data_IF_036835712879
#
_entry.id   IF_036835712879
#
_cell.length_a   1.000
_cell.length_b   1.000
_cell.length_c   1.000
_cell.angle_alpha   90.00
_cell.angle_beta   90.00
_cell.angle_gamma   90.00
#
_symmetry.space_group_name_H-M   'P 1'
#
loop_
_entity.id
_entity.type
_entity.pdbx_description
1 polymer ?
#
# COMPACT_ATOMS: atom_id res chain seq x y z
N UNK A 1 -29.31 40.29 -4.04
CA UNK A 1 -28.57 38.94 -3.30
C UNK A 1 -28.43 38.32 -4.42
N UNK A 2 -27.36 38.04 -5.32
CA UNK A 2 -27.02 36.61 -6.25
C UNK A 2 -26.53 35.44 -5.16
N UNK A 3 -26.92 34.78 -5.07
CA UNK A 3 -26.32 33.71 -4.44
C UNK A 3 -25.28 32.64 -5.74
N UNK A 4 -24.35 32.60 -5.64
CA UNK A 4 -23.26 32.31 -6.47
C UNK A 4 -23.15 30.94 -5.33
N UNK A 5 -24.01 29.78 -6.54
CA UNK A 5 -24.07 28.21 -6.44
C UNK A 5 -22.61 28.02 -7.06
N UNK A 6 -21.47 27.96 -6.26
CA UNK A 6 -20.31 27.16 -6.69
C UNK A 6 -21.36 25.79 -6.88
N UNK A 7 -20.98 25.20 -8.36
CA UNK A 7 -21.10 23.89 -8.84
C UNK A 7 -19.86 23.30 -8.43
N UNK A 8 -19.86 22.52 -7.65
CA UNK A 8 -18.62 21.67 -7.21
C UNK A 8 -18.61 20.85 -8.11
N UNK A 9 -17.51 21.16 -9.19
CA UNK A 9 -17.27 19.97 -10.48
C UNK A 9 -16.90 18.64 -9.98
N UNK A 10 -17.66 17.83 -10.16
CA UNK A 10 -17.36 16.26 -10.13
C UNK A 10 -16.21 16.15 -11.08
N UNK A 11 -15.21 15.49 -10.80
CA UNK A 11 -14.09 14.91 -11.84
C UNK A 11 -14.33 12.83 -12.09
N UNK A 12 -14.10 13.42 -13.42
CA UNK A 12 -14.41 11.66 -13.57
C UNK A 12 -12.74 11.21 -13.77
N UNK A 13 -12.16 10.12 -13.17
CA UNK A 13 -10.80 9.25 -13.32
C UNK A 13 -10.94 8.45 -13.88
N UNK A 14 -10.12 8.07 -14.55
CA UNK A 14 -9.61 6.15 -14.63
C UNK A 14 -8.63 6.01 -14.11
N UNK A 15 -8.82 4.90 -13.26
CA UNK A 15 -8.04 4.05 -12.33
C UNK A 15 -7.74 2.77 -12.64
N UNK A 16 -6.36 2.39 -12.50
CA UNK A 16 -5.89 1.31 -12.76
C UNK A 16 -4.77 0.60 -11.24
N UNK A 17 -5.09 -0.54 -10.77
CA UNK A 17 -4.96 -1.83 -9.71
C UNK A 17 -3.92 -2.85 -10.61
N UNK A 18 -2.44 -2.85 -10.46
CA UNK A 18 -1.68 -3.58 -10.78
C UNK A 18 -1.76 -4.64 -10.29
N UNK A 19 -2.00 -5.78 -10.13
CA UNK A 19 -2.07 -6.86 -9.51
C UNK A 19 -1.13 -7.66 -9.78
N UNK A 20 0.32 -8.07 -9.34
CA UNK A 20 1.67 -8.46 -9.64
C UNK A 20 1.89 -9.22 -8.88
N UNK A 21 3.03 -9.98 -8.82
CA UNK A 21 4.24 -10.99 -7.88
C UNK A 21 5.28 -9.98 -8.27
N UNK A 22 5.47 -9.69 -6.94
CA UNK A 22 6.78 -9.13 -6.98
C UNK A 22 8.25 -10.07 -7.05
N UNK A 23 9.45 -10.40 -6.93
CA UNK A 23 10.65 -10.88 -6.67
C UNK A 23 11.71 -10.22 -5.68
N UNK A 24 11.60 -11.14 -4.80
CA UNK A 24 12.36 -10.49 -3.30
C UNK A 24 13.75 -9.87 -3.27
N UNK A 25 13.92 -9.20 -3.24
CA UNK A 25 15.50 -7.92 -3.43
C UNK A 25 15.48 -7.95 -4.86
N UNK A 26 14.98 -7.81 -5.68
CA UNK A 26 15.35 -7.90 -7.56
C UNK A 26 14.45 -6.76 -8.02
N UNK A 27 14.89 -5.32 -7.28
CA UNK A 27 14.59 -3.92 -7.80
C UNK A 27 14.07 -3.64 -9.28
N UNK A 28 15.21 -4.07 -10.10
CA UNK A 28 15.66 -3.73 -11.53
C UNK A 28 14.23 -4.73 -11.90
N UNK A 29 14.34 -6.08 -11.97
CA UNK A 29 13.67 -6.95 -12.81
C UNK A 29 11.96 -6.76 -12.17
N UNK A 30 11.82 -6.15 -11.12
CA UNK A 30 10.27 -5.70 -10.87
C UNK A 30 9.95 -4.80 -11.26
N UNK A 31 10.30 -3.42 -11.33
CA UNK A 31 10.50 -2.18 -12.19
C UNK A 31 10.29 -2.61 -13.61
N UNK A 32 11.23 -3.43 -14.11
CA UNK A 32 10.93 -4.01 -15.64
C UNK A 32 9.65 -4.78 -15.76
N UNK A 33 9.55 -5.85 -15.31
CA UNK A 33 8.24 -6.16 -14.76
C UNK A 33 6.78 -5.24 -14.77
N UNK A 34 6.81 -4.63 -14.39
CA UNK A 34 5.54 -3.92 -13.83
C UNK A 34 5.64 -2.57 -15.14
N UNK A 35 6.88 -2.30 -15.43
CA UNK A 35 6.86 -1.23 -17.00
C UNK A 35 5.45 -2.12 -17.71
N UNK A 36 5.53 -3.03 -18.17
CA UNK A 36 4.95 -4.16 -19.24
C UNK A 36 3.65 -3.49 -18.68
N UNK A 37 3.13 -3.97 -17.10
CA UNK A 37 1.69 -3.79 -16.68
C UNK A 37 0.97 -2.46 -16.42
N UNK A 38 2.27 -1.29 -16.43
CA UNK A 38 1.89 0.12 -16.37
C UNK A 38 1.59 0.63 -17.65
N UNK A 39 2.19 -0.05 -18.93
CA UNK A 39 1.84 0.26 -20.75
C UNK A 39 0.58 -0.04 -20.58
N UNK A 40 0.52 -1.39 -20.14
CA UNK A 40 -1.11 -1.92 -20.30
C UNK A 40 -1.89 -0.85 -19.71
N UNK A 41 -1.94 -1.00 -18.82
CA UNK A 41 -2.86 0.18 -17.93
C UNK A 41 -2.95 1.64 -18.55
N UNK A 42 -2.01 2.37 -19.30
CA UNK A 42 -1.94 3.42 -19.73
C UNK A 42 -2.59 3.24 -20.62
N UNK A 43 -2.26 2.57 -22.09
CA UNK A 43 -3.20 2.18 -23.11
C UNK A 43 -4.25 1.68 -22.97
N UNK A 44 -4.94 1.66 -21.60
CA UNK A 44 -6.52 1.41 -21.31
C UNK A 44 -7.07 2.78 -20.82
N UNK A 45 -6.24 3.95 -21.07
CA UNK A 45 -6.61 5.01 -20.88
C UNK A 45 -6.65 5.70 -19.25
N UNK A 46 -5.73 4.96 -18.05
CA UNK A 46 -5.42 4.84 -16.73
C UNK A 46 -4.78 5.99 -16.60
N UNK A 47 -5.99 6.83 -15.80
CA UNK A 47 -4.94 8.46 -15.48
C UNK A 47 -3.96 8.66 -14.00
N UNK A 48 -4.45 7.50 -13.40
CA UNK A 48 -3.69 7.00 -12.12
C UNK A 48 -3.51 5.75 -11.92
N UNK A 49 -2.31 5.22 -11.71
CA UNK A 49 -2.20 3.62 -11.84
C UNK A 49 -1.21 3.71 -10.46
N UNK A 50 -1.82 2.49 -9.70
CA UNK A 50 -1.19 2.07 -8.44
C UNK A 50 -0.52 0.61 -8.71
N UNK A 51 0.99 0.61 -7.90
CA UNK A 51 1.20 -0.94 -7.68
C UNK A 51 1.21 -1.24 -6.16
N UNK A 52 1.58 -2.39 -5.81
CA UNK A 52 1.20 -2.61 -4.42
C UNK A 52 1.93 -2.41 -3.22
N UNK A 53 1.97 -2.50 -2.16
CA UNK A 53 2.68 -2.58 -0.93
C UNK A 53 4.44 -3.41 -1.20
N UNK A 54 5.45 -2.34 -0.44
CA UNK A 54 6.98 -3.35 -1.02
C UNK A 54 6.93 -3.62 -2.67
N UNK A 55 6.65 -3.44 -3.11
CA UNK A 55 6.38 -4.03 -4.85
C UNK A 55 8.12 -3.94 -5.57
N UNK A 56 8.20 -2.45 -5.00
CA UNK A 56 9.93 -2.34 -6.19
C UNK A 56 11.02 -3.57 -5.66
N UNK A 57 11.34 -3.92 -3.76
CA UNK A 57 11.84 -4.66 -3.52
C UNK A 57 11.57 -5.56 -3.14
N UNK A 58 10.34 -6.62 -3.85
CA UNK A 58 9.27 -7.45 -3.16
C UNK A 58 9.39 -7.28 -1.84
N UNK A 59 7.77 -8.30 -1.54
CA UNK A 59 7.22 -8.26 -0.10
C UNK A 59 8.41 -9.32 0.78
N UNK A 60 8.88 -9.06 1.43
CA UNK A 60 10.02 -9.68 2.60
C UNK A 60 9.53 -9.79 3.65
N UNK A 61 8.91 -10.17 4.25
CA UNK A 61 8.65 -9.68 5.91
C UNK A 61 9.47 -10.10 6.94
N UNK A 62 10.10 -9.92 7.15
CA UNK A 62 11.74 -9.80 7.45
C UNK A 62 12.95 -9.03 7.44
N UNK A 63 14.05 -9.35 7.89
CA UNK A 63 15.07 -8.00 7.94
C UNK A 63 15.60 -8.35 6.74
N UNK A 64 15.24 -9.24 5.67
CA UNK A 64 15.93 -9.58 4.58
C UNK A 64 15.27 -8.17 3.20
N UNK A 65 14.85 -7.57 3.72
CA UNK A 65 14.07 -6.43 3.05
C UNK A 65 15.17 -5.50 2.86
N UNK A 66 16.05 -4.96 3.95
CA UNK A 66 17.02 -4.13 4.16
C UNK A 66 17.91 -4.18 2.99
N UNK A 67 18.30 -5.23 2.40
CA UNK A 67 19.28 -5.61 1.70
C UNK A 67 18.59 -4.67 0.29
N UNK A 68 17.40 -4.69 0.07
CA UNK A 68 17.06 -4.03 -1.14
C UNK A 68 16.16 -2.71 -0.94
N UNK A 69 16.61 -2.35 0.22
CA UNK A 69 15.86 -0.56 0.51
C UNK A 69 16.81 0.52 -0.08
N UNK A 70 16.67 1.36 -0.36
CA UNK A 70 16.80 2.31 -1.13
C UNK A 70 16.77 3.86 -0.47
N UNK A 71 17.70 4.49 -0.55
CA UNK A 71 17.64 6.44 -0.14
C UNK A 71 16.58 6.80 -0.82
N UNK A 72 15.73 7.67 -0.79
CA UNK A 72 14.95 8.95 -1.51
C UNK A 72 16.29 9.18 -2.84
N UNK A 73 15.37 9.39 -3.97
CA UNK A 73 15.61 9.58 -5.30
C UNK A 73 16.58 8.26 -5.57
N UNK A 74 16.44 7.33 -5.12
CA UNK A 74 17.00 5.50 -5.85
C UNK A 74 16.34 5.43 -7.37
N UNK A 75 16.60 4.09 -7.12
CA UNK A 75 16.05 3.61 -8.68
C UNK A 75 14.56 4.09 -8.42
N UNK A 76 13.66 2.97 -7.80
CA UNK A 76 12.47 2.95 -7.76
C UNK A 76 11.85 4.71 -7.88
N UNK A 77 12.49 5.97 -7.31
CA UNK A 77 11.89 7.23 -7.69
C UNK A 77 12.32 7.52 -8.96
N UNK A 78 13.40 7.32 -9.68
CA UNK A 78 14.06 8.15 -10.70
C UNK A 78 13.03 7.09 -11.65
N UNK A 79 12.73 5.35 -11.45
CA UNK A 79 11.68 4.59 -12.75
C UNK A 79 10.26 5.54 -12.67
N UNK A 80 9.73 5.66 -11.47
CA UNK A 80 8.62 6.40 -10.81
C UNK A 80 8.59 7.41 -11.81
N UNK A 81 9.55 8.42 -11.83
CA UNK A 81 9.27 9.81 -12.01
C UNK A 81 9.69 9.84 -13.51
N UNK A 82 10.10 8.67 -13.87
CA UNK A 82 10.41 8.76 -15.65
C UNK A 82 9.37 8.22 -16.23
N UNK A 83 8.67 6.97 -15.73
CA UNK A 83 7.53 6.10 -16.43
C UNK A 83 6.00 7.33 -16.30
N UNK A 84 5.96 8.26 -15.04
CA UNK A 84 4.82 8.72 -15.06
C UNK A 84 4.69 10.01 -16.00
N UNK A 85 6.12 10.53 -16.53
CA UNK A 85 6.07 11.49 -17.33
C UNK A 85 6.56 10.71 -18.79
N UNK A 86 6.52 10.01 -18.79
CA UNK A 86 6.51 9.28 -20.37
C UNK A 86 5.22 8.43 -21.18
N UNK A 87 4.23 8.51 -19.74
CA UNK A 87 3.29 7.87 -19.83
C UNK A 87 1.96 8.87 -19.99
N UNK A 88 2.34 10.19 -19.11
CA UNK A 88 1.61 11.04 -18.68
C UNK A 88 0.32 10.62 -17.77
N UNK A 89 0.70 10.05 -16.76
CA UNK A 89 -0.07 9.29 -15.77
C UNK A 89 0.50 9.68 -14.44
N UNK A 90 -0.59 9.78 -13.06
CA UNK A 90 -0.10 9.40 -11.81
C UNK A 90 0.36 7.77 -11.84
N UNK A 91 1.97 8.05 -11.25
CA UNK A 91 2.01 6.61 -10.58
C UNK A 91 2.68 6.63 -9.22
N UNK A 92 2.20 5.68 -8.84
CA UNK A 92 2.43 4.74 -7.45
C UNK A 92 3.22 3.43 -6.99
N UNK A 93 3.63 3.21 -6.55
CA UNK A 93 4.48 2.36 -6.11
C UNK A 93 5.11 2.09 -4.65
N UNK A 94 4.95 0.54 -3.88
CA UNK A 94 5.50 0.87 -2.77
C UNK A 94 6.99 0.21 -2.61
N UNK A 95 7.84 0.46 -1.69
CA UNK A 95 9.62 0.44 -1.36
C UNK A 95 9.78 0.49 0.20
N UNK A 96 10.91 -0.30 0.46
CA UNK A 96 11.68 -0.15 1.46
C UNK A 96 12.51 1.59 1.01
N UNK A 97 12.45 2.13 2.42
CA UNK A 97 13.38 3.34 2.03
C UNK A 97 14.12 3.48 3.17
N UNK A 98 15.40 3.70 3.07
CA UNK A 98 16.24 4.43 4.20
C UNK A 98 16.76 5.87 4.17
N UNK A 99 16.64 5.92 5.56
CA UNK A 99 17.19 7.69 5.67
C UNK A 99 18.64 7.62 6.16
N UNK A 100 19.24 6.74 6.00
CA UNK A 100 20.31 6.43 6.53
C UNK A 100 20.90 6.05 7.80
N UNK A 101 19.93 5.80 8.87
CA UNK A 101 19.62 5.58 9.93
C UNK A 101 18.68 4.67 10.46
N UNK A 102 17.05 4.77 10.14
CA UNK A 102 15.97 3.98 9.90
C UNK A 102 15.84 3.50 8.22
N UNK A 103 14.84 2.45 8.78
CA UNK A 103 14.01 1.69 7.64
C UNK A 103 12.50 2.27 7.75
N UNK A 104 12.02 2.29 6.23
CA UNK A 104 10.65 2.86 6.39
C UNK A 104 10.14 1.40 5.46
N UNK A 105 8.58 1.27 5.37
CA UNK A 105 7.66 0.89 4.18
C UNK A 105 7.16 2.07 3.37
N UNK A 106 7.33 2.59 2.95
CA UNK A 106 6.83 3.79 1.74
C UNK A 106 6.32 2.98 0.99
N UNK A 107 5.69 4.61 0.73
CA UNK A 107 4.63 4.51 -0.88
C UNK A 107 5.02 6.01 -1.09
N UNK A 108 5.03 6.04 -2.69
CA UNK A 108 5.57 7.00 -3.37
C UNK A 108 4.62 7.17 -4.71
N UNK A 109 4.06 8.65 -4.74
CA UNK A 109 3.44 8.59 -5.91
C UNK A 109 4.03 9.84 -7.06
N UNK A 110 4.52 9.62 -8.10
CA UNK A 110 4.84 10.32 -9.21
C UNK A 110 3.37 11.16 -9.87
N UNK A 111 3.77 12.70 -10.56
CA UNK A 111 3.04 13.01 -11.27
C UNK A 111 3.24 12.80 -12.74
N UNK A 112 2.23 13.23 -13.72
CA UNK A 112 2.43 13.22 -15.30
C UNK A 112 3.70 14.12 -15.54
N UNK A 113 4.04 14.96 -15.06
CA UNK A 113 4.89 15.92 -15.02
C UNK A 113 6.80 15.29 -14.60
N UNK A 114 6.71 14.06 -14.20
CA UNK A 114 7.50 13.26 -13.31
C UNK A 114 8.23 14.06 -12.18
N UNK A 115 7.37 14.82 -11.79
CA UNK A 115 7.59 14.77 -10.10
C UNK A 115 6.94 14.07 -9.03
N UNK A 116 8.21 13.87 -8.01
CA UNK A 116 7.36 13.10 -6.93
C UNK A 116 6.66 14.06 -6.47
N UNK A 117 5.76 13.56 -5.97
CA UNK A 117 4.17 14.60 -5.59
C UNK A 117 4.35 14.51 -3.92
N UNK A 118 4.37 12.90 -3.78
CA UNK A 118 4.80 12.96 -2.21
C UNK A 118 4.93 11.46 -1.55
N UNK A 119 5.09 11.37 -0.32
CA UNK A 119 5.24 10.18 0.10
C UNK A 119 4.34 9.83 1.19
N UNK A 120 3.98 8.60 1.53
CA UNK A 120 3.13 8.02 2.94
C UNK A 120 4.01 6.94 3.32
N UNK A 121 4.57 6.77 4.86
CA UNK A 121 5.04 5.78 5.11
C UNK A 121 4.11 5.15 6.35
N UNK A 122 4.06 3.72 6.33
CA UNK A 122 3.28 2.60 7.17
C UNK A 122 3.27 3.03 8.62
N UNK A 123 2.40 3.59 9.25
CA UNK A 123 2.47 3.83 10.35
C UNK A 123 2.04 2.33 11.46
N UNK A 124 1.80 1.65 11.20
CA UNK A 124 1.40 0.44 11.91
C UNK A 124 2.42 -1.03 11.26
N UNK A 125 3.41 -0.76 11.34
CA UNK A 125 4.69 -1.22 10.36
C UNK A 125 5.55 -2.29 11.16
N UNK A 126 5.56 -3.41 10.34
CA UNK A 126 6.44 -4.63 10.97
C UNK A 126 7.36 -3.81 12.16
N UNK A 127 7.37 -4.02 13.28
CA UNK A 127 8.26 -3.45 13.98
C UNK A 127 9.79 -3.76 14.49
N UNK A 128 9.84 -5.49 14.54
CA UNK A 128 11.08 -5.84 13.99
C UNK A 128 11.98 -5.62 12.82
N UNK A 129 10.94 -4.63 11.58
CA UNK A 129 11.60 -4.16 10.56
C UNK A 129 11.86 -3.18 10.26
N UNK A 130 10.90 -2.02 9.94
CA UNK A 130 10.64 -0.48 9.82
C UNK A 130 10.44 0.00 10.94
N UNK A 131 10.92 1.27 10.84
CA UNK A 131 10.59 2.48 11.61
C UNK A 131 9.04 2.62 11.62
N UNK A 132 8.66 3.19 12.34
CA UNK A 132 6.64 3.60 12.29
C UNK A 132 6.97 4.95 12.26
N UNK A 133 5.92 4.83 10.64
CA UNK A 133 6.02 6.28 9.92
C UNK A 133 5.22 7.85 10.99
N UNK A 134 5.02 9.07 10.34
CA UNK A 134 4.24 9.27 11.08
C UNK A 134 2.98 10.08 10.38
N UNK A 135 1.99 10.30 10.52
CA UNK A 135 0.35 10.03 10.44
C UNK A 135 0.09 11.22 9.16
N UNK A 136 1.07 11.42 8.24
CA UNK A 136 0.76 12.16 6.96
C UNK A 136 0.82 10.93 5.93
N UNK A 137 -0.50 10.79 6.13
CA UNK A 137 -0.98 9.97 4.75
C UNK A 137 -1.58 10.68 3.88
N UNK A 138 -1.46 11.60 3.38
CA UNK A 138 -2.17 12.38 2.31
C UNK A 138 -0.78 12.90 1.18
N UNK A 139 -1.54 12.87 -0.22
CA UNK A 139 -0.49 13.26 -1.00
C UNK A 139 -1.22 14.18 -1.66
N UNK A 140 -1.13 15.67 -1.89
CA UNK A 140 -1.84 16.40 -2.94
C UNK A 140 -1.42 16.18 -4.44
N UNK A 141 -2.46 16.05 -5.25
CA UNK A 141 -1.82 15.91 -6.75
C UNK A 141 -2.74 17.18 -7.89
N UNK A 142 -2.86 17.31 -9.10
CA UNK A 142 -3.96 18.32 -9.40
C UNK A 142 -5.36 18.15 -9.74
N UNK A 143 -5.41 16.67 -9.66
CA UNK A 143 -7.01 15.77 -9.62
C UNK A 143 -7.66 15.96 -8.18
N UNK A 144 -6.55 16.19 -7.46
CA UNK A 144 -7.15 16.14 -5.82
C UNK A 144 -6.51 15.87 -4.96
N UNK A 145 -6.67 15.78 -3.35
CA UNK A 145 -6.21 15.32 -2.43
C UNK A 145 -6.01 13.40 -2.12
N UNK A 146 -4.98 12.46 -2.47
CA UNK A 146 -4.92 11.44 -2.50
C UNK A 146 -4.49 10.73 -1.08
N UNK A 147 -5.68 10.10 -0.15
CA UNK A 147 -5.20 9.46 1.08
C UNK A 147 -4.39 8.05 0.61
N UNK A 148 -3.46 7.73 1.29
CA UNK A 148 -2.24 6.50 1.35
C UNK A 148 -2.51 5.53 2.29
N UNK A 149 -3.23 4.66 2.54
CA UNK A 149 -2.89 3.72 3.73
C UNK A 149 -2.10 2.42 3.11
N UNK A 150 -1.21 1.70 4.37
CA UNK A 150 -0.50 1.12 3.45
C UNK A 150 -0.67 -0.26 4.36
N UNK A 151 -1.48 -1.02 3.69
CA UNK A 151 -1.56 -2.24 4.29
C UNK A 151 -2.24 -2.59 5.47
N UNK A 152 -1.74 -2.96 6.93
CA UNK A 152 -1.79 -2.84 8.01
C UNK A 152 -2.90 -1.73 8.31
N UNK A 153 -2.78 -0.59 7.92
CA UNK A 153 -2.94 1.31 8.17
C UNK A 153 -4.19 1.20 7.84
N UNK A 154 -4.33 0.44 7.25
CA UNK A 154 -6.38 0.70 6.82
C UNK A 154 -7.52 -0.20 7.80
N UNK A 155 -6.90 -1.32 8.60
CA UNK A 155 -7.42 -1.65 9.47
C UNK A 155 -7.99 -1.30 10.70
N UNK A 156 -7.34 0.07 10.96
CA UNK A 156 -7.78 0.88 12.57
C UNK A 156 -8.48 2.18 11.91
N UNK A 157 -9.19 2.19 13.04
CA UNK A 157 -10.24 3.25 13.28
C UNK A 157 -9.42 4.74 12.80
N UNK A 158 -8.54 4.99 13.66
CA UNK A 158 -7.39 6.22 13.54
C UNK A 158 -7.25 6.59 11.85
N UNK A 159 -7.11 5.50 11.00
CA UNK A 159 -6.33 5.70 9.63
C UNK A 159 -7.92 6.70 8.96
N UNK A 160 -8.90 5.39 9.23
CA UNK A 160 -10.26 5.90 8.35
C UNK A 160 -10.69 7.33 9.16
N UNK A 161 -10.28 7.67 10.44
CA UNK A 161 -10.82 9.24 10.82
C UNK A 161 -9.46 10.64 10.32
N UNK A 162 -8.46 9.95 10.48
CA UNK A 162 -7.53 10.70 9.82
C UNK A 162 -7.94 11.34 8.41
N UNK A 163 -7.80 10.05 7.27
CA UNK A 163 -8.55 10.32 5.93
C UNK A 163 -9.69 11.37 5.85
N UNK A 164 -10.82 11.27 6.37
CA UNK A 164 -12.25 12.52 6.67
C UNK A 164 -11.47 13.54 7.02
N UNK A 165 -10.98 13.82 8.41
CA UNK A 165 -10.40 15.01 8.74
C UNK A 165 -9.33 15.70 8.04
N UNK A 166 -8.62 15.18 7.13
CA UNK A 166 -7.88 16.07 6.04
C UNK A 166 -8.55 15.87 4.48
N UNK A 167 -9.63 15.88 4.91
CA UNK A 167 -10.78 15.68 3.89
C UNK A 167 -9.73 15.12 2.42
N UNK A 168 -9.23 13.45 2.32
CA UNK A 168 -9.04 12.97 0.67
C UNK A 168 -10.45 12.77 0.04
N UNK A 169 -9.91 12.91 -1.05
CA UNK A 169 -10.76 12.86 -2.40
C UNK A 169 -10.67 11.76 -3.00
N UNK A 170 -9.91 10.53 -3.27
CA UNK A 170 -9.36 9.14 -3.36
C UNK A 170 -8.48 8.48 -2.52
N UNK A 171 -8.57 7.29 -1.90
CA UNK A 171 -7.68 6.60 -1.38
C UNK A 171 -7.35 5.13 -1.83
N UNK A 172 -5.78 5.33 -1.90
CA UNK A 172 -5.25 4.32 -2.65
C UNK A 172 -4.76 3.32 -1.27
N UNK A 173 -5.28 2.56 -1.24
CA UNK A 173 -4.86 1.29 -0.51
C UNK A 173 -3.52 -0.06 -1.06
N UNK A 174 -2.21 0.61 -1.29
CA UNK A 174 -0.78 -0.59 -1.65
C UNK A 174 -0.99 -1.56 -0.26
N UNK A 175 -1.15 -2.65 -0.68
CA UNK A 175 -1.04 -4.10 0.64
C UNK A 175 -0.49 -5.30 -0.56
N UNK A 176 -0.02 -6.01 0.41
CA UNK A 176 0.41 -7.00 0.39
C UNK A 176 0.12 -7.80 1.59
N UNK A 177 -1.32 -7.97 1.40
CA UNK A 177 -2.12 -8.68 2.28
C UNK A 177 -2.03 -10.32 2.57
N UNK A 178 -1.13 -11.11 3.20
CA UNK A 178 -1.67 -12.69 3.26
C UNK A 178 -2.62 -13.07 3.93
N UNK A 179 -3.78 -13.84 3.19
CA UNK A 179 -4.81 -14.87 3.23
C UNK A 179 -4.28 -16.22 3.45
N UNK A 180 -5.05 -17.23 4.63
CA UNK A 180 -4.91 -18.33 3.79
C UNK A 180 -5.13 -18.97 3.27
N UNK A 181 -4.99 -19.80 2.57
CA UNK A 181 -5.32 -20.20 1.03
C UNK A 181 -6.27 -21.43 1.31
N UNK A 182 -6.28 -22.41 2.81
CA UNK A 182 -6.89 -23.36 3.09
C UNK A 182 -7.06 -24.07 4.24
N UNK A 183 -7.67 -24.63 4.97
CA UNK A 183 -7.74 -24.92 6.18
C UNK A 183 -6.95 -26.09 6.57
N UNK A 184 -6.08 -25.40 7.70
CA UNK A 184 -5.00 -26.80 8.17
C UNK A 184 -4.50 -26.33 9.40
N UNK A 185 -4.18 -27.34 10.08
CA UNK A 185 -3.20 -27.10 11.37
C UNK A 185 -4.15 -26.16 12.77
N UNK A 186 -4.34 -24.88 13.03
CA UNK A 186 -5.14 -24.26 13.49
C UNK A 186 -6.09 -23.07 13.19
N UNK A 187 -5.70 -22.89 11.46
CA UNK A 187 -6.74 -22.55 10.49
C UNK A 187 -7.52 -23.57 9.65
N UNK A 188 -8.81 -22.99 10.82
CA UNK A 188 -10.13 -23.37 10.40
C UNK A 188 -10.81 -22.96 8.53
N UNK A 189 -11.94 -23.64 8.21
CA UNK A 189 -12.47 -23.10 6.95
C UNK A 189 -13.07 -21.67 7.05
N UNK A 190 -13.52 -21.74 7.99
CA UNK A 190 -14.49 -20.52 8.90
C UNK A 190 -13.22 -19.33 8.78
N UNK A 191 -11.82 -19.65 9.47
CA UNK A 191 -11.03 -18.58 9.54
C UNK A 191 -10.31 -18.22 7.55
N UNK A 192 -10.22 -19.21 7.24
CA UNK A 192 -9.81 -19.16 5.34
C UNK A 192 -11.13 -18.25 4.89
N UNK A 193 -12.54 -18.40 5.43
CA UNK A 193 -13.79 -17.41 4.62
C UNK A 193 -13.82 -15.85 5.58
N UNK A 194 -13.45 -15.99 7.05
CA UNK A 194 -13.15 -14.92 7.69
C UNK A 194 -12.28 -13.93 6.97
N UNK A 195 -11.18 -14.30 6.45
CA UNK A 195 -9.74 -13.27 6.63
C UNK A 195 -10.17 -13.00 4.84
N UNK A 196 -10.93 -13.45 4.31
CA UNK A 196 -11.10 -13.23 3.03
C UNK A 196 -12.01 -12.75 2.72
N UNK A 197 -13.64 -12.71 3.65
CA UNK A 197 -14.45 -11.49 3.37
C UNK A 197 -13.78 -10.01 4.13
N UNK A 198 -13.08 -9.83 5.44
CA UNK A 198 -12.56 -8.57 5.89
C UNK A 198 -11.63 -7.94 4.80
N UNK A 199 -10.50 -8.83 4.43
CA UNK A 199 -9.66 -8.07 3.04
C UNK A 199 -11.21 -7.79 1.87
N UNK A 200 -11.38 -8.53 1.25
CA UNK A 200 -12.37 -7.67 0.29
C UNK A 200 -13.48 -6.74 0.94
N UNK A 201 -14.23 -6.67 2.53
CA UNK A 201 -15.13 -6.18 2.74
C UNK A 201 -14.43 -4.41 3.15
N UNK A 202 -12.91 -4.52 3.39
CA UNK A 202 -12.50 -2.97 3.75
C UNK A 202 -12.27 -1.96 2.80
N UNK A 203 -11.98 -2.13 1.63
CA UNK A 203 -12.68 -0.95 1.10
C UNK A 203 -13.44 -0.78 0.48
N UNK A 204 -14.52 -1.25 0.80
CA UNK A 204 -15.88 -1.05 0.76
C UNK A 204 -16.54 0.10 1.92
N UNK A 205 -16.37 -0.63 2.46
CA UNK A 205 -16.39 -0.10 4.17
C UNK A 205 -15.88 1.66 4.00
N UNK A 206 -14.66 1.74 3.24
CA UNK A 206 -13.63 3.13 3.40
C UNK A 206 -14.64 3.71 2.92
N UNK A 207 -14.84 3.76 1.41
CA UNK A 207 -15.71 4.17 0.46
C UNK A 207 -17.26 4.92 0.88
N UNK A 208 -17.70 3.80 1.68
CA UNK A 208 -18.95 3.96 1.90
C UNK A 208 -19.28 5.31 3.53
N UNK A 209 -18.24 5.31 4.29
CA UNK A 209 -17.63 5.93 5.24
C UNK A 209 -17.29 7.12 5.20
N UNK A 210 -16.26 7.28 3.67
CA UNK A 210 -16.04 8.88 3.79
C UNK A 210 -16.72 9.10 2.17
N UNK A 211 -17.22 8.62 1.74
CA UNK A 211 -18.07 8.83 -0.24
C UNK A 211 -17.34 9.08 -0.67
N UNK A 212 -15.93 8.63 -0.55
CA UNK A 212 -14.71 8.63 -2.00
C UNK A 212 -14.28 7.37 -2.20
N UNK A 213 -14.06 7.40 -3.76
CA UNK A 213 -13.69 5.76 -5.06
C UNK A 213 -12.35 5.55 -3.90
N UNK A 214 -12.41 4.04 -3.61
CA UNK A 214 -11.49 3.51 -3.18
C UNK A 214 -10.41 2.35 -4.17
N UNK A 215 -9.17 2.62 -3.81
CA UNK A 215 -8.65 1.58 -4.98
C UNK A 215 -7.67 0.86 -3.98
N UNK A 216 -7.95 -0.62 -3.89
CA UNK A 216 -7.09 -1.68 -3.28
C UNK A 216 -6.58 -2.63 -4.34
N UNK A 217 -5.05 -2.17 -3.92
CA UNK A 217 -4.41 -3.01 -4.53
C UNK A 217 -3.30 -3.99 -4.30
N UNK A 218 -3.42 -5.67 -4.15
CA UNK A 218 -3.04 -6.41 -3.72
C UNK A 218 -2.10 -7.44 -4.03
N UNK A 219 -0.27 -7.67 -3.75
CA UNK A 219 0.03 -8.80 -4.52
C UNK A 219 -0.41 -10.15 -4.20
N UNK A 220 -0.08 -10.63 -5.65
CA UNK A 220 -0.46 -12.31 -5.60
C UNK A 220 1.34 -13.05 -5.65
N UNK A 221 1.06 -14.41 -5.25
CA UNK A 221 1.96 -15.14 -4.76
C UNK A 221 2.44 -15.48 -3.67
N UNK A 222 4.09 -16.66 -3.02
CA UNK A 222 3.92 -16.85 -1.85
C UNK A 222 4.15 -16.15 -0.86
N UNK A 223 4.02 -16.02 0.09
CA UNK A 223 4.24 -15.77 0.88
C UNK A 223 5.82 -16.32 2.11
N UNK A 224 6.96 -15.06 2.16
CA UNK A 224 8.36 -15.60 2.55
C UNK A 224 7.97 -15.81 4.10
N UNK A 225 8.72 -16.46 4.55
CA UNK A 225 8.81 -16.49 6.45
C UNK A 225 8.66 -15.12 6.61
N UNK A 226 7.51 -15.21 7.65
CA UNK A 226 7.87 -13.74 8.16
C UNK A 226 8.27 -13.51 8.99
N UNK A 227 9.30 -12.57 10.26
CA UNK A 227 9.72 -12.30 11.22
C UNK A 227 8.97 -11.71 12.83
N UNK A 228 9.74 -11.88 13.54
CA UNK A 228 8.82 -11.85 14.59
C UNK A 228 8.43 -13.20 15.31
N UNK A 229 6.99 -13.18 16.38
CA UNK A 229 6.44 -13.99 16.77
C UNK A 229 4.97 -14.70 15.70
N UNK A 230 5.00 -13.43 15.16
CA UNK A 230 3.57 -13.73 14.08
C UNK A 230 4.23 -14.47 13.05
N UNK A 231 5.63 -14.85 12.96
CA UNK A 231 6.25 -15.55 12.06
C UNK A 231 6.15 -17.25 12.20
N UNK A 232 6.15 -17.13 13.42
CA UNK A 232 5.63 -19.11 13.88
C UNK A 232 4.05 -19.31 14.23
N UNK A 233 3.49 -18.52 13.74
CA UNK A 233 1.62 -18.65 13.70
C UNK A 233 1.37 -18.54 12.18
N UNK A 234 2.20 -18.14 11.41
CA UNK A 234 1.59 -17.54 9.81
C UNK A 234 2.74 -18.77 8.74
N UNK A 235 2.08 -19.62 8.97
CA UNK A 235 3.23 -21.07 7.76
C UNK A 235 2.76 -20.18 6.17
N UNK A 236 3.54 -20.01 6.01
CA UNK A 236 4.17 -19.88 4.00
C UNK A 236 3.83 -20.91 3.68
N UNK A 237 3.13 -22.62 4.02
CA UNK A 237 2.55 -23.52 3.24
C UNK A 237 0.93 -23.31 3.40
N UNK A 238 0.41 -21.98 3.90
CA UNK A 238 -1.14 -21.95 4.15
C UNK A 238 -1.28 -20.81 3.95
N UNK A 239 -0.61 -19.55 4.17
CA UNK A 239 -0.72 -18.60 3.93
C UNK A 239 -0.25 -18.16 2.71
N UNK A 240 -0.56 -17.14 1.92
CA UNK A 240 -0.07 -16.69 0.64
C UNK A 240 -0.79 -15.41 0.28
N UNK A 241 -0.08 -14.49 -0.36
CA UNK A 241 -0.36 -13.54 -1.06
C UNK A 241 -1.48 -13.38 -2.05
N UNK A 242 -2.55 -13.30 -2.07
CA UNK A 242 -3.73 -13.59 -2.50
C UNK A 242 -4.83 -12.85 -3.77
N UNK A 243 -4.24 -11.25 -4.12
CA UNK A 243 -4.78 -10.45 -4.99
C UNK A 243 -6.01 -10.01 -4.30
N UNK A 244 -6.71 -10.08 -4.98
CA UNK A 244 -8.32 -9.72 -4.81
C UNK A 244 -8.41 -8.01 -5.04
N UNK A 245 -7.73 -7.56 -5.97
CA UNK A 245 -7.54 -6.26 -6.19
C UNK A 245 -8.43 -5.77 -6.60
N UNK A 246 -9.32 -4.43 -6.27
CA UNK A 246 -10.27 -3.75 -6.49
C UNK A 246 -10.99 -2.26 -6.92
N UNK A 247 -11.48 -2.10 -7.43
CA UNK A 247 -11.88 -0.23 -7.72
C UNK A 247 -13.01 -0.46 -6.98
N UNK A 248 -13.62 0.99 -5.85
CA UNK A 248 -14.85 0.96 -5.30
C UNK A 248 -15.06 2.25 -5.44
N UNK A 249 -16.57 2.57 -5.76
CA UNK A 249 -16.86 3.79 -6.24
C UNK A 249 -16.76 4.83 -4.76
N UNK A 250 -17.38 5.71 -4.86
CA UNK A 250 -17.56 6.52 -3.93
C UNK A 250 -19.05 6.19 -2.79
N UNK A 251 -19.99 5.49 -3.48
CA UNK A 251 -21.09 4.38 -3.04
C UNK A 251 -20.92 2.96 -2.37
N UNK A 252 -19.61 2.61 -2.62
CA UNK A 252 -19.46 1.25 -2.48
C UNK A 252 -19.61 0.21 -3.52
N UNK A 253 -20.19 0.76 -4.55
CA UNK A 253 -20.40 -0.07 -5.52
C UNK A 253 -18.88 -0.59 -5.61
N UNK A 254 -18.74 -1.73 -5.66
CA UNK A 254 -17.71 -2.27 -6.65
C UNK A 254 -17.64 -2.02 -8.42
N UNK A 255 -16.67 -1.49 -9.60
CA UNK A 255 -16.23 -1.23 -10.29
C UNK A 255 -15.90 -2.18 -11.24
N UNK A 256 -15.05 -3.02 -9.93
CA UNK A 256 -14.30 -3.84 -10.26
C UNK A 256 -13.34 -4.81 -9.39
N UNK A 257 -12.81 -6.49 -9.95
CA UNK A 257 -11.93 -6.33 -9.20
C UNK A 257 -11.55 -7.61 -9.65
N UNK A 258 -10.41 -8.49 -9.17
CA UNK A 258 -9.67 -9.45 -10.04
C UNK A 258 -9.44 -10.81 -9.19
N UNK A 259 -9.37 -11.77 -9.57
CA UNK A 259 -8.72 -13.09 -8.94
C UNK A 259 -8.12 -12.74 -8.35
N UNK A 260 -7.22 -14.46 -8.20
CA UNK A 260 -5.55 -14.55 -7.69
C UNK A 260 -5.02 -14.87 -8.44
N UNK A 261 -4.90 -14.34 -10.10
CA UNK A 261 -3.76 -14.19 -10.82
C UNK A 261 -3.05 -12.86 -11.11
N UNK A 262 -2.14 -12.43 -11.64
CA UNK A 262 -1.68 -11.88 -11.78
C UNK A 262 -2.39 -10.86 -13.24
N UNK A 263 -2.82 -9.54 -12.91
CA UNK A 263 -3.45 -8.91 -13.74
C UNK A 263 -3.12 -7.19 -13.51
N UNK A 264 -4.31 -6.90 -14.53
CA UNK A 264 -4.41 -5.21 -14.35
C UNK A 264 -6.23 -5.11 -14.89
N UNK A 265 -6.36 -3.90 -13.52
CA UNK A 265 -7.89 -3.94 -13.63
C UNK A 265 -8.03 -2.45 -13.84
N UNK A 266 -8.55 -1.78 -14.65
CA UNK A 266 -9.01 -0.62 -15.09
C UNK A 266 -10.46 -0.18 -14.85
N UNK A 267 -10.92 0.53 -14.07
CA UNK A 267 -12.27 1.47 -13.74
C UNK A 267 -12.18 3.14 -14.06
N UNK A 268 -13.40 3.18 -14.17
CA UNK A 268 -13.82 5.21 -14.27
C UNK A 268 -14.91 4.84 -12.59
N UNK A 269 -14.37 6.08 -11.73
CA UNK A 269 -14.73 6.33 -10.72
C UNK A 269 -14.55 7.95 -10.99
N UNK A 270 -16.02 8.19 -10.03
CA UNK A 270 -15.95 9.57 -10.10
C UNK A 270 -15.44 9.97 -8.14
N UNK A 271 -14.61 10.98 -8.25
CA UNK A 271 -14.92 12.38 -7.44
C UNK A 271 -15.43 13.19 -7.24
N UNK A 272 -15.89 13.31 -6.04
CA UNK A 272 -17.47 14.56 -6.17
C UNK A 272 -17.20 15.15 -4.64
N UNK A 273 -16.66 16.16 -4.76
CA UNK A 273 -16.81 16.85 -3.21
C UNK A 273 -17.74 16.71 -2.58
N UNK A 274 -19.13 16.78 -3.22
CA UNK A 274 -19.86 16.94 -2.46
C UNK A 274 -21.04 15.55 -1.34
N UNK A 275 -19.90 14.17 -2.52
CA UNK A 275 -20.28 13.03 -1.87
C UNK A 275 -19.44 12.97 -0.48
N UNK A 276 -18.62 13.64 -0.39
CA UNK A 276 -17.65 13.47 0.95
C UNK A 276 -18.50 13.26 2.25
N UNK A 277 -18.17 12.65 3.03
CA UNK A 277 -19.09 12.49 4.19
C UNK A 277 -18.28 11.77 5.51
N UNK A 278 -19.04 11.65 6.29
CA UNK A 278 -18.18 10.68 7.78
C UNK A 278 -18.93 9.61 8.14
N UNK A 279 -19.44 8.42 7.72
CA UNK A 279 -20.02 7.74 8.83
C UNK A 279 -19.11 6.65 9.89
N UNK A 280 -19.49 7.32 11.05
CA UNK A 280 -18.37 6.77 12.13
C UNK A 280 -18.60 4.96 11.69
N UNK A 281 -17.70 4.13 12.31
CA UNK A 281 -17.55 3.27 12.18
C UNK A 281 -17.62 2.33 13.22
N UNK A 282 -17.74 0.65 14.06
CA UNK A 282 -18.16 0.29 14.89
C UNK A 282 -16.21 -0.07 15.13
N UNK A 283 -15.60 -0.13 16.43
CA UNK A 283 -14.22 0.17 16.72
C UNK A 283 -14.08 -1.23 17.66
N UNK A 284 -13.50 -2.08 16.80
CA UNK A 284 -13.20 -3.22 17.92
C UNK A 284 -11.77 -3.15 18.77
N UNK A 285 -11.28 -2.35 19.58
CA UNK A 285 -10.52 -1.83 20.30
C UNK A 285 -9.14 -1.23 19.57
N UNK A 286 -10.09 -0.38 18.68
CA UNK A 286 -9.25 0.41 17.70
C UNK A 286 -9.14 -0.35 16.09
N UNK A 287 -9.84 -1.28 15.85
CA UNK A 287 -9.74 -1.98 14.75
C UNK A 287 -11.05 -1.64 14.22
N UNK A 288 -11.21 -1.81 12.77
CA UNK A 288 -13.00 -1.38 11.88
C UNK A 288 -13.22 -2.97 11.92
N UNK A 289 -12.48 -3.70 11.94
CA UNK A 289 -13.24 -5.02 11.46
C UNK A 289 -13.07 -6.28 12.96
N UNK A 290 -14.03 -6.67 13.14
CA UNK A 290 -13.84 -7.56 14.74
C UNK A 290 -12.49 -8.59 14.29
N UNK A 291 -12.02 -9.49 15.24
CA UNK A 291 -10.70 -10.42 15.08
C UNK A 291 -10.61 -11.18 15.90
N UNK A 292 -9.51 -12.22 16.32
CA UNK A 292 -9.71 -13.06 17.03
C UNK A 292 -8.85 -12.18 18.66
N UNK A 293 -9.75 -12.45 19.89
CA UNK A 293 -9.06 -11.31 21.01
C UNK A 293 -7.60 -11.15 21.63
N UNK A 294 -7.55 -12.76 21.55
CA UNK A 294 -5.77 -12.97 21.89
C UNK A 294 -5.28 -12.22 21.18
N UNK A 295 -5.37 -12.75 19.80
CA UNK A 295 -4.13 -12.26 18.51
C UNK A 295 -3.83 -10.47 18.98
N UNK A 296 -5.23 -9.61 18.68
CA UNK A 296 -5.22 -8.53 18.87
C UNK A 296 -4.72 -7.95 20.44
N UNK A 297 -4.84 -8.76 21.68
CA UNK A 297 -4.92 -7.83 23.00
C UNK A 297 -3.34 -8.52 23.21
N UNK A 298 -2.78 -9.54 23.17
CA UNK A 298 -1.58 -10.59 23.71
C UNK A 298 -0.76 -10.39 22.21
N UNK A 299 -0.58 -11.38 21.58
CA UNK A 299 0.10 -11.51 20.45
C UNK A 299 0.79 -10.12 19.87
N UNK A 300 -0.18 -9.28 19.07
CA UNK A 300 0.14 -8.52 18.15
C UNK A 300 1.10 -7.39 19.30
N UNK A 301 0.52 -6.88 20.21
CA UNK A 301 1.26 -5.76 21.05
C UNK A 301 2.23 -6.60 21.78
N UNK A 302 2.30 -7.83 22.06
CA UNK A 302 4.13 -8.53 22.44
C UNK A 302 4.78 -8.37 21.05
N UNK A 303 4.91 -8.99 20.28
CA UNK A 303 5.10 -9.25 18.44
C UNK A 303 5.67 -7.65 18.62
N UNK A 304 5.37 -6.28 18.62
CA UNK A 304 6.02 -5.13 18.33
C UNK A 304 6.04 -4.86 19.45
N UNK A 305 6.11 -4.96 21.09
CA UNK A 305 6.98 -4.52 21.96
C UNK A 305 8.58 -4.94 21.86
N UNK A 306 8.30 -6.74 21.56
CA UNK A 306 9.80 -7.28 21.02
C UNK A 306 10.48 -6.97 20.45
N UNK A 307 9.42 -6.54 18.65
CA UNK A 307 10.13 -6.41 17.48
C UNK A 307 10.61 -5.02 18.10
N UNK A 308 10.38 -3.70 18.41
CA UNK A 308 11.02 -2.49 18.90
C UNK A 308 12.11 -2.40 19.33
N UNK A 309 11.83 -3.27 19.80
CA UNK A 309 13.29 -3.48 20.99
C UNK A 309 14.23 -4.29 20.26
N UNK A 310 14.06 -5.33 19.58
CA UNK A 310 14.78 -5.90 18.78
C UNK A 310 15.62 -5.29 17.37
N UNK A 311 14.59 -4.41 16.66
CA UNK A 311 15.06 -3.41 15.79
C UNK A 311 15.82 -2.19 16.56
N UNK A 312 15.47 -1.92 17.61
CA UNK A 312 16.14 -0.53 18.58
C UNK A 312 17.64 -0.62 18.81
N UNK A 313 18.17 -2.01 19.13
CA UNK A 313 19.37 -2.21 19.60
C UNK A 313 20.11 -2.89 18.41
N UNK A 314 19.49 -3.27 17.59
CA UNK A 314 20.08 -3.81 16.20
C UNK A 314 21.18 -2.84 16.11
N UNK A 315 22.53 -3.73 15.50
CA UNK A 315 23.74 -2.51 14.96
C UNK A 315 23.44 -3.34 13.83
N UNK A 316 23.25 -4.20 13.14
CA UNK A 316 23.69 -4.55 11.91
C UNK A 316 22.00 -3.52 11.04
N UNK A 317 20.81 -3.19 11.74
CA UNK A 317 20.07 -2.00 11.23
C UNK A 317 20.80 -1.11 11.12
N UNK A 318 21.36 -0.44 11.63
CA UNK A 318 22.45 0.77 11.64
C UNK A 318 23.19 0.74 10.82
N UNK A 319 24.33 -0.10 10.31
CA UNK A 319 25.45 -0.42 9.30
C UNK A 319 24.43 -0.56 7.65
N UNK A 320 23.53 -1.54 8.07
CA UNK A 320 22.74 -1.56 6.80
C UNK A 320 21.93 -0.45 6.00
N UNK A 321 21.11 0.44 6.92
CA UNK A 321 20.90 1.88 7.19
C UNK A 321 21.83 2.98 6.46
N UNK A 322 22.84 2.83 6.81
CA UNK A 322 23.80 3.64 5.91
C UNK A 322 24.13 3.53 4.95
N UNK A 323 24.92 2.10 4.94
CA UNK A 323 24.77 1.42 3.39
C UNK A 323 24.16 1.64 2.32
N UNK A 324 22.71 1.69 2.33
CA UNK A 324 21.59 1.65 1.87
C UNK A 324 21.21 3.10 1.50
N UNK A 325 21.54 4.17 2.16
CA UNK A 325 21.54 5.82 2.00
C UNK A 325 22.79 6.14 1.25
N UNK A 326 24.26 5.41 1.08
CA UNK A 326 24.75 5.78 0.17
C UNK A 326 24.84 5.93 -1.24
N UNK A 327 24.97 7.75 -1.72
CA UNK A 327 24.80 7.39 -3.57
C UNK A 327 25.13 6.27 -4.24
N UNK A 328 24.33 5.07 -4.97
CA UNK A 328 24.80 4.29 -5.35
C UNK A 328 25.44 4.85 -6.67
N UNK A 329 26.79 4.61 -6.68
CA UNK A 329 27.06 5.57 -8.19
C UNK A 329 27.07 4.39 -9.18
N UNK A 330 26.19 4.89 -10.29
CA UNK A 330 25.36 4.32 -11.21
C UNK A 330 26.54 4.60 -12.40
N UNK A 331 27.16 3.21 -13.19
CA UNK A 331 28.17 3.65 -14.15
C UNK A 331 27.55 4.56 -15.53
N UNK A 332 25.95 3.97 -14.70
CA UNK A 332 25.17 5.35 -16.12
C UNK A 332 24.78 6.32 -16.06
N UNK A 333 25.21 6.80 -14.50
CA UNK A 333 25.09 8.41 -14.43
C UNK A 333 26.53 9.10 -14.23
N UNK A 334 27.09 8.19 -15.35
CA UNK A 334 28.77 9.12 -15.88
C UNK A 334 28.74 9.33 -17.41
N UNK A 335 27.80 9.08 -18.08
CA UNK A 335 27.66 9.60 -19.26
C UNK A 335 26.73 10.79 -19.72
N UNK A 336 26.75 11.73 -19.59
CA UNK A 336 26.64 12.98 -19.94
C UNK A 336 27.36 13.92 -20.52
#
# INVERSE_FOLDING_TARGET
MGSHMTTSSHVTIRLAAIQAQSLPGQIEANLDHAAGLVEQAAAQGATIVVLPELFSCGYVPNRGVWEAAEARGGRTDRWLAATARRLGICLGTGAAESNGTDFFNAFTLATPDGQIAGRAYKTNAEASIFRRGRAAHLIDIPAGRIGVGICADNQFAATLRIMHEQRADLILMPHAWPTPARAAGLVSQADVAAQQRRMTELPVLYARALGVPVIFVNQVGPLLPIGGILGHLMDPGIWRLRGQSRIVDSDGRVLGQLAEEESVLTAEAVMDPARKHYQAQPSFGGWLQPGAWAGRRIIIPLDIAVGRLSYTISRERRRKARAAAEPVNDPADMIV
#
